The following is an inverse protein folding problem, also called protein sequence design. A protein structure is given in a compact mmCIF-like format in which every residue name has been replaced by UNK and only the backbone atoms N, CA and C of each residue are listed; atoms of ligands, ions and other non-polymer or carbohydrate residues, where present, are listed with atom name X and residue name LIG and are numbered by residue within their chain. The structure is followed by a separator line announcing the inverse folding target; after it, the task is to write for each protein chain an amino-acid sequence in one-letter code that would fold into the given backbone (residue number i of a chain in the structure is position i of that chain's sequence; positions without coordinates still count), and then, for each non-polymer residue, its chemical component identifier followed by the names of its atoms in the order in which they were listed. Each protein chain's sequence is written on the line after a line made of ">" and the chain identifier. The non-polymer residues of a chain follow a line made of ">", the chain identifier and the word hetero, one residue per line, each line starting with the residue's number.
data_IF_195808060981
#
_entry.id   IF_195808060981
#
_cell.length_a   1.000
_cell.length_b   1.000
_cell.length_c   1.000
_cell.angle_alpha   90.00
_cell.angle_beta   90.00
_cell.angle_gamma   90.00
#
_symmetry.space_group_name_H-M   'P 1'
#
loop_
_entity.id
_entity.type
_entity.pdbx_description
1 polymer ?
#
# COMPACT_ATOMS: atom_id res chain seq x y z
N UNK A 1 3.54 15.89 10.99
CA UNK A 1 2.40 15.19 11.88
C UNK A 1 1.40 15.28 11.77
N UNK A 2 1.10 16.36 12.77
CA UNK A 2 -0.34 16.63 12.44
C UNK A 2 -1.44 16.19 11.15
N UNK A 3 -1.22 15.87 10.08
CA UNK A 3 -2.27 15.87 8.81
C UNK A 3 -2.73 14.12 8.72
N UNK A 4 -1.42 13.30 8.78
CA UNK A 4 -1.39 11.80 8.51
C UNK A 4 -2.06 11.25 9.66
N UNK A 5 -1.21 11.55 11.04
CA UNK A 5 -2.04 11.36 12.26
C UNK A 5 -3.85 11.81 12.39
N UNK A 6 -4.21 12.80 11.45
CA UNK A 6 -5.60 13.32 11.84
C UNK A 6 -6.46 12.62 10.75
N UNK A 7 -6.29 12.25 9.40
CA UNK A 7 -6.42 12.00 8.62
C UNK A 7 -6.72 9.91 9.03
N UNK A 8 -5.49 9.34 9.45
CA UNK A 8 -5.46 8.05 10.65
C UNK A 8 -6.74 7.84 11.53
N UNK A 9 -6.85 9.01 11.97
CA UNK A 9 -7.82 8.81 13.44
C UNK A 9 -9.49 9.14 12.57
N UNK A 10 -9.08 10.17 11.70
CA UNK A 10 -10.67 10.33 10.74
C UNK A 10 -11.04 8.65 10.27
N UNK A 11 -10.45 8.66 9.49
CA UNK A 11 -10.70 7.38 8.96
C UNK A 11 -10.88 6.21 9.84
N UNK A 12 -10.22 5.53 10.48
CA UNK A 12 -9.95 4.39 11.78
C UNK A 12 -10.48 4.25 12.56
N UNK A 13 -10.82 5.22 13.40
CA UNK A 13 -11.40 5.70 14.88
C UNK A 13 -10.56 6.97 15.47
N UNK A 14 -11.43 7.56 16.57
CA UNK A 14 -10.83 8.77 16.94
C UNK A 14 -11.71 9.08 18.25
N UNK A 15 -10.87 9.16 18.89
CA UNK A 15 -11.19 10.14 20.52
C UNK A 15 -11.02 11.31 20.27
N UNK A 16 -12.31 12.81 21.14
CA UNK A 16 -11.37 14.24 21.45
C UNK A 16 -10.02 14.03 22.16
N UNK A 17 -9.25 14.86 21.78
CA UNK A 17 -8.34 15.21 22.82
C UNK A 17 -8.18 16.75 22.88
N UNK A 18 -8.13 17.23 24.03
CA UNK A 18 -7.92 18.31 24.76
C UNK A 18 -9.41 19.60 24.02
N UNK A 19 -9.61 20.56 23.61
CA UNK A 19 -10.28 21.61 23.47
C UNK A 19 -10.86 21.37 22.42
N UNK A 20 -10.70 21.36 21.33
CA UNK A 20 -10.88 21.21 19.64
C UNK A 20 -10.16 19.96 19.00
N UNK A 21 -9.10 19.49 19.39
CA UNK A 21 -8.78 18.26 18.65
C UNK A 21 -9.27 16.68 18.62
N UNK A 22 -9.02 15.94 17.49
CA UNK A 22 -8.79 14.50 18.00
C UNK A 22 -7.92 13.71 17.39
N UNK A 23 -7.33 12.78 18.34
CA UNK A 23 -6.55 11.64 18.14
C UNK A 23 -7.13 10.71 17.72
N UNK A 24 -6.09 9.47 17.05
CA UNK A 24 -6.16 8.43 16.73
C UNK A 24 -6.57 7.26 18.06
N UNK A 25 -7.75 6.39 18.21
CA UNK A 25 -7.84 5.62 19.52
C UNK A 25 -7.99 3.96 18.55
N UNK A 26 -7.10 3.51 19.04
CA UNK A 26 -7.26 1.97 18.52
C UNK A 26 -8.48 1.04 19.26
N UNK A 27 -8.84 1.28 20.43
CA UNK A 27 -10.47 0.49 20.49
C UNK A 27 -11.24 0.93 19.54
N UNK A 28 -11.09 2.19 18.98
CA UNK A 28 -12.52 2.74 18.39
C UNK A 28 -12.13 2.26 16.75
N UNK A 29 -10.79 1.59 16.17
CA UNK A 29 -10.69 0.92 15.09
C UNK A 29 -11.60 -0.26 14.78
N UNK A 30 -11.98 -0.40 13.72
CA UNK A 30 -12.63 -1.39 12.94
C UNK A 30 -11.51 -2.24 12.90
N UNK A 31 -10.65 -2.16 12.39
CA UNK A 31 -9.38 -3.05 12.02
C UNK A 31 -8.76 -3.69 13.09
N UNK A 32 -9.23 -3.12 14.46
CA UNK A 32 -8.65 -4.73 15.34
C UNK A 32 -9.47 -5.61 15.54
N UNK A 33 -10.90 -6.01 14.68
CA UNK A 33 -11.28 -7.08 14.06
C UNK A 33 -10.57 -7.89 13.35
N UNK A 34 -9.94 -7.43 12.34
CA UNK A 34 -8.77 -8.11 11.41
C UNK A 34 -7.22 -8.73 12.18
N UNK A 35 -7.67 -10.36 11.85
CA UNK A 35 -6.19 -10.75 12.71
C UNK A 35 -5.60 -11.17 11.43
N UNK A 36 -4.47 -11.19 11.39
CA UNK A 36 -3.09 -11.38 10.68
C UNK A 36 -2.22 -11.92 11.51
N UNK A 37 -1.64 -13.24 11.39
CA UNK A 37 -1.06 -14.08 11.80
C UNK A 37 0.71 -13.90 11.03
N UNK A 38 1.70 -14.10 11.51
CA UNK A 38 2.69 -14.52 10.60
C UNK A 38 2.69 -15.62 9.94
N UNK A 39 3.18 -16.00 8.95
CA UNK A 39 3.25 -16.99 8.09
C UNK A 39 3.97 -17.91 8.83
N UNK A 40 3.78 -19.64 7.95
CA UNK A 40 5.07 -20.11 8.25
C UNK A 40 6.10 -20.15 7.69
N UNK A 41 7.10 -20.34 8.62
CA UNK A 41 8.66 -20.23 8.13
C UNK A 41 9.29 -20.99 6.93
N UNK A 42 9.61 -19.77 6.06
CA UNK A 42 10.32 -20.53 4.35
C UNK A 42 11.32 -21.10 4.39
N UNK A 43 11.75 -22.04 4.09
CA UNK A 43 12.83 -22.83 4.02
C UNK A 43 14.30 -21.69 3.35
N UNK A 44 14.99 -21.66 3.87
CA UNK A 44 16.32 -20.85 3.26
C UNK A 44 16.46 -21.32 1.66
N UNK A 45 16.34 -21.93 0.68
CA UNK A 45 16.12 -22.60 -0.46
C UNK A 45 15.60 -21.63 -0.88
N UNK A 46 14.98 -20.86 -0.77
CA UNK A 46 13.59 -19.76 -1.50
C UNK A 46 14.29 -18.58 -1.54
N UNK A 47 15.44 -18.24 -0.40
CA UNK A 47 16.15 -16.94 -0.41
C UNK A 47 17.28 -17.09 -1.25
N UNK A 48 17.16 -15.72 -2.05
CA UNK A 48 18.42 -15.28 -2.85
C UNK A 48 18.57 -14.05 -2.60
N UNK A 49 19.64 -13.38 -3.50
CA UNK A 49 20.04 -12.24 -2.88
C UNK A 49 20.08 -11.52 -4.52
N UNK A 50 19.18 -10.48 -4.19
CA UNK A 50 19.05 -9.48 -5.47
C UNK A 50 19.79 -8.17 -6.38
N UNK A 51 20.41 -7.97 -6.74
CA UNK A 51 21.09 -6.87 -7.25
C UNK A 51 19.69 -5.94 -7.38
N UNK A 52 19.28 -4.22 -6.71
CA UNK A 52 18.59 -3.72 -7.08
C UNK A 52 18.90 -2.75 -7.90
N UNK A 53 18.76 -2.30 -9.27
CA UNK A 53 18.77 -1.08 -9.98
C UNK A 53 17.43 0.24 -9.78
N UNK A 54 18.21 1.03 -9.56
CA UNK A 54 17.36 2.15 -8.89
C UNK A 54 17.18 3.26 -10.41
N UNK A 55 15.92 2.75 -10.68
CA UNK A 55 15.84 3.41 -12.44
C UNK A 55 15.12 5.17 -11.80
N UNK A 56 15.71 5.82 -12.77
CA UNK A 56 15.15 7.22 -12.63
C UNK A 56 16.13 8.08 -12.03
N UNK A 57 17.61 7.50 -11.34
CA UNK A 57 18.53 8.26 -11.15
C UNK A 57 19.73 8.18 -12.40
N UNK A 58 20.07 9.11 -12.42
CA UNK A 58 21.41 9.24 -13.73
C UNK A 58 22.70 8.34 -12.78
N UNK A 59 22.76 8.38 -11.57
CA UNK A 59 23.95 7.82 -11.34
C UNK A 59 23.66 6.02 -10.72
N UNK A 60 23.80 5.20 -10.96
CA UNK A 60 23.57 3.81 -10.29
C UNK A 60 24.13 3.97 -8.85
N UNK A 61 23.18 3.38 -7.94
CA UNK A 61 23.57 3.05 -6.80
C UNK A 61 23.13 1.35 -6.49
N UNK A 62 24.10 1.00 -6.32
CA UNK A 62 24.07 -0.40 -6.19
C UNK A 62 23.72 -0.83 -4.56
N UNK A 63 22.63 -1.27 -4.46
CA UNK A 63 21.27 -1.79 -3.67
C UNK A 63 21.54 -3.17 -3.61
N UNK A 64 21.65 -3.99 -2.61
CA UNK A 64 21.39 -5.71 -2.57
C UNK A 64 20.53 -5.88 -1.47
N UNK A 65 19.99 -6.88 -2.00
CA UNK A 65 18.48 -6.98 -1.21
C UNK A 65 18.40 -8.68 -1.03
N UNK A 66 18.30 -9.25 -0.01
CA UNK A 66 17.53 -11.16 0.18
C UNK A 66 16.16 -11.07 -0.09
N UNK A 67 15.72 -11.26 -0.89
CA UNK A 67 14.76 -11.29 -0.95
C UNK A 67 13.99 -13.16 -1.49
N UNK A 68 12.97 -13.33 -1.58
CA UNK A 68 12.02 -14.46 -1.68
C UNK A 68 11.53 -14.52 -3.14
N UNK A 69 12.46 -16.35 -3.89
CA UNK A 69 12.14 -15.98 -5.07
C UNK A 69 10.88 -15.86 -5.53
N UNK A 70 10.64 -15.82 -6.82
CA UNK A 70 9.21 -15.56 -7.58
C UNK A 70 8.38 -17.12 -7.36
N UNK A 71 7.35 -17.56 -6.95
CA UNK A 71 6.65 -18.88 -6.60
C UNK A 71 7.09 -19.62 -5.84
N UNK A 72 7.57 -18.68 -4.92
CA UNK A 72 7.66 -19.28 -3.70
C UNK A 72 6.28 -19.37 -2.70
N UNK A 73 5.88 -19.68 -2.10
CA UNK A 73 4.66 -20.38 -1.54
C UNK A 73 4.86 -20.21 0.16
N UNK A 74 3.75 -20.03 0.86
CA UNK A 74 3.59 -20.16 2.34
C UNK A 74 2.10 -19.84 3.07
N UNK A 75 1.50 -20.35 4.16
CA UNK A 75 0.61 -20.38 4.53
C UNK A 75 0.63 -19.50 5.81
N UNK A 76 -0.13 -18.22 5.30
CA UNK A 76 -0.74 -17.51 6.52
C UNK A 76 -1.90 -17.18 6.91
N UNK A 77 -2.50 -17.50 8.78
CA UNK A 77 -3.63 -17.17 9.14
C UNK A 77 -4.19 -15.76 8.92
N UNK A 78 -5.52 -15.43 8.40
CA UNK A 78 -5.69 -14.11 8.30
C UNK A 78 -7.42 -14.68 8.53
N UNK A 79 -8.15 -13.82 9.91
CA UNK A 79 -9.09 -13.83 10.42
C UNK A 79 -9.83 -12.76 10.88
N UNK A 80 -11.04 -12.60 10.20
CA UNK A 80 -12.37 -11.39 11.00
C UNK A 80 -12.83 -11.69 12.22
N UNK A 81 -12.76 -10.73 12.95
CA UNK A 81 -13.51 -11.56 14.51
C UNK A 81 -14.53 -10.76 14.44
N UNK A 82 -15.83 -11.62 14.19
CA UNK A 82 -17.26 -10.94 13.60
C UNK A 82 -17.99 -10.72 15.05
N UNK A 83 -17.29 -11.57 15.99
CA UNK A 83 -18.09 -11.04 17.37
C UNK A 83 -17.39 -9.69 17.81
N UNK A 84 -15.94 -9.87 17.92
CA UNK A 84 -15.48 -8.56 18.27
C UNK A 84 -16.37 -7.14 17.49
N UNK A 85 -16.59 -7.15 16.24
CA UNK A 85 -17.12 -6.10 15.55
C UNK A 85 -19.06 -5.73 16.00
N UNK A 86 -19.35 -7.10 15.94
CA UNK A 86 -21.02 -7.05 16.88
C UNK A 86 -20.88 -6.47 18.21
N UNK A 87 -20.07 -6.85 19.46
CA UNK A 87 -19.74 -6.57 20.05
C UNK A 87 -19.58 -4.86 20.72
N UNK A 88 -18.68 -4.66 20.01
CA UNK A 88 -18.20 -3.14 19.96
C UNK A 88 -18.81 -2.13 18.37
N UNK A 89 -19.63 -2.53 18.45
CA UNK A 89 -20.30 -1.71 17.17
C UNK A 89 -20.91 -0.35 17.42
N UNK A 90 -21.03 -0.14 19.09
CA UNK A 90 -21.34 1.19 19.42
C UNK A 90 -20.26 2.23 19.68
N UNK A 91 -18.89 1.30 19.82
CA UNK A 91 -17.63 1.75 20.19
C UNK A 91 -16.84 2.46 19.31
N UNK A 92 -17.31 1.52 17.69
CA UNK A 92 -16.82 2.19 16.51
C UNK A 92 -16.92 3.38 16.37
N UNK A 93 -16.17 3.98 15.06
CA UNK A 93 -16.36 5.37 14.88
C UNK A 93 -15.45 5.42 13.36
N UNK A 94 -15.64 6.31 13.04
CA UNK A 94 -14.22 7.08 11.81
C UNK A 94 -15.47 6.20 10.76
N UNK A 95 -14.75 6.92 9.05
CA UNK A 95 -15.28 7.17 8.36
C UNK A 95 -15.18 5.22 7.31
N UNK A 96 -14.37 4.68 7.71
CA UNK A 96 -14.36 3.03 7.50
C UNK A 96 -15.84 2.28 8.37
N UNK A 97 -16.13 2.78 9.94
CA UNK A 97 -17.31 2.42 10.46
C UNK A 97 -18.33 2.47 9.50
N UNK A 98 -18.39 3.88 9.07
CA UNK A 98 -19.92 4.71 8.68
C UNK A 98 -19.50 3.89 7.21
N UNK A 99 -18.69 3.59 6.37
CA UNK A 99 -19.41 3.21 5.02
C UNK A 99 -19.54 1.60 5.23
N UNK A 100 -19.69 1.11 6.53
CA UNK A 100 -19.91 -0.52 6.00
C UNK A 100 -21.13 -0.18 6.52
N UNK A 101 -21.53 0.33 7.67
CA UNK A 101 -22.71 0.84 7.86
C UNK A 101 -24.15 1.38 6.83
N UNK A 102 -23.04 1.87 5.71
CA UNK A 102 -24.02 2.16 4.39
C UNK A 102 -24.09 1.12 3.67
N UNK A 103 -23.46 -0.09 3.55
CA UNK A 103 -23.24 -0.84 3.08
C UNK A 103 -24.31 -2.35 3.63
N UNK A 104 -24.43 -2.00 5.16
CA UNK A 104 -25.30 -2.76 5.85
C UNK A 104 -24.82 -3.09 7.43
N UNK A 105 -25.36 -4.38 8.16
CA UNK A 105 -24.79 -4.72 8.45
C UNK A 105 -23.08 -4.92 9.01
N UNK A 106 -22.53 -3.64 9.85
CA UNK A 106 -20.80 -3.75 9.36
C UNK A 106 -20.48 -5.32 9.63
N UNK A 107 -20.65 -5.93 10.67
CA UNK A 107 -19.89 -7.13 10.95
C UNK A 107 -20.35 -8.25 10.11
N UNK A 108 -20.88 -8.36 8.87
CA UNK A 108 -21.38 -8.91 8.02
C UNK A 108 -20.54 -8.73 6.63
N UNK A 109 -20.76 -6.71 6.35
CA UNK A 109 -20.22 -5.94 5.14
C UNK A 109 -18.43 -6.15 4.97
N UNK A 110 -17.95 -6.36 6.46
CA UNK A 110 -16.30 -6.00 6.74
C UNK A 110 -15.61 -6.80 5.39
N UNK A 111 -15.70 -8.30 5.89
CA UNK A 111 -14.61 -9.05 5.24
C UNK A 111 -14.71 -8.81 3.45
N UNK A 112 -16.31 -8.81 3.15
CA UNK A 112 -16.02 -8.09 1.69
C UNK A 112 -15.45 -7.11 1.18
N UNK A 113 -15.76 -6.21 2.11
CA UNK A 113 -15.47 -4.40 2.13
C UNK A 113 -13.77 -4.28 1.94
N UNK A 114 -13.10 -5.66 2.65
CA UNK A 114 -11.38 -5.60 2.97
C UNK A 114 -10.85 -5.85 1.20
N UNK A 115 -11.90 -6.99 1.00
CA UNK A 115 -10.93 -8.14 0.10
C UNK A 115 -11.23 -6.97 -1.65
N UNK A 116 -12.53 -6.24 -1.56
CA UNK A 116 -13.61 -5.29 -2.67
C UNK A 116 -12.02 -3.92 -2.28
N UNK A 117 -11.53 -3.62 -1.23
CA UNK A 117 -10.84 -2.32 -1.02
C UNK A 117 -9.19 -2.77 -1.31
N UNK A 118 -9.10 -4.13 -1.17
CA UNK A 118 -7.19 -4.46 -1.52
C UNK A 118 -7.46 -4.96 -3.46
N UNK A 119 -8.69 -5.53 -3.70
CA UNK A 119 -8.52 -5.60 -4.89
C UNK A 119 -8.86 -4.07 -6.13
N UNK A 120 -9.55 -3.01 -5.22
CA UNK A 120 -9.22 -2.18 -6.48
C UNK A 120 -8.35 -1.29 -5.81
N UNK A 121 -7.88 -1.03 -4.83
CA UNK A 121 -6.64 -0.31 -4.87
C UNK A 121 -5.31 -1.32 -5.53
N UNK A 122 -4.77 -1.87 -5.43
CA UNK A 122 -3.81 -2.58 -6.15
C UNK A 122 -4.22 -2.71 -7.49
N UNK A 123 -4.59 -3.08 -8.29
CA UNK A 123 -5.75 -2.56 -9.56
C UNK A 123 -5.54 -1.36 -9.82
N UNK A 124 -5.51 -0.38 -9.18
CA UNK A 124 -5.43 1.25 -9.43
C UNK A 124 -3.94 1.29 -9.40
N UNK A 125 -2.90 0.96 -9.07
CA UNK A 125 -1.81 0.80 -8.58
C UNK A 125 -0.94 0.40 -9.81
N UNK A 126 -1.37 -1.02 -10.28
CA UNK A 126 -0.89 -1.88 -11.45
C UNK A 126 -1.46 -0.55 -12.37
N UNK A 127 -2.55 -0.28 -12.62
CA UNK A 127 -3.19 0.68 -14.07
C UNK A 127 -1.85 1.58 -14.22
N UNK A 128 -1.61 2.64 -12.99
CA UNK A 128 -1.12 3.93 -13.17
C UNK A 128 0.83 3.28 -13.44
N UNK A 129 1.31 2.19 -12.65
CA UNK A 129 2.43 1.50 -13.45
C UNK A 129 2.59 1.35 -14.50
N UNK A 130 1.50 0.66 -15.32
CA UNK A 130 1.40 0.62 -16.89
C UNK A 130 1.57 1.69 -17.73
N UNK A 131 0.64 3.09 -17.47
CA UNK A 131 0.68 4.28 -17.60
C UNK A 131 2.00 4.96 -17.53
N UNK A 132 2.59 4.28 -16.44
CA UNK A 132 4.40 4.92 -16.32
C UNK A 132 5.44 3.63 -16.48
N UNK A 133 5.12 2.93 -17.32
CA UNK A 133 5.99 1.97 -17.99
C UNK A 133 7.16 2.63 -18.59
N UNK A 134 7.14 3.26 -19.08
CA UNK A 134 8.10 4.38 -19.79
C UNK A 134 9.55 4.81 -18.72
N UNK A 135 9.00 4.58 -17.46
CA UNK A 135 10.21 5.57 -16.37
C UNK A 135 10.81 4.04 -16.05
N UNK A 136 10.57 2.75 -16.11
CA UNK A 136 11.54 1.75 -15.91
C UNK A 136 12.74 1.51 -16.66
N UNK A 137 12.75 2.67 -17.98
CA UNK A 137 14.19 2.80 -18.82
C UNK A 137 13.97 1.25 -19.20
N UNK A 138 15.50 0.50 -19.79
CA UNK A 138 15.48 -0.63 -20.13
C UNK A 138 14.78 -1.57 -19.82
N UNK A 139 14.09 -2.07 -18.65
CA UNK A 139 13.06 -2.43 -18.07
C UNK A 139 11.61 -2.51 -18.64
N UNK A 140 11.10 -1.34 -19.34
CA UNK A 140 10.03 -0.90 -19.44
C UNK A 140 9.12 -2.25 -20.33
N UNK A 141 9.72 -3.00 -21.32
CA UNK A 141 9.19 -4.24 -21.78
C UNK A 141 8.70 -5.29 -21.21
N UNK A 142 9.58 -5.83 -20.27
CA UNK A 142 10.04 -6.60 -19.51
C UNK A 142 8.37 -6.61 -17.82
N UNK A 143 8.51 -5.17 -17.45
CA UNK A 143 7.81 -4.63 -16.48
C UNK A 143 6.23 -4.96 -17.29
N UNK A 144 6.36 -4.17 -18.28
CA UNK A 144 4.92 -4.31 -18.95
C UNK A 144 4.37 -5.72 -19.17
N UNK A 145 5.17 -6.58 -19.71
CA UNK A 145 5.06 -8.30 -19.49
C UNK A 145 4.31 -8.48 -18.21
N UNK A 146 5.03 -8.36 -17.30
CA UNK A 146 5.03 -8.46 -15.91
C UNK A 146 3.82 -8.18 -15.28
N UNK A 147 3.66 -6.95 -15.44
CA UNK A 147 2.34 -6.22 -14.88
C UNK A 147 1.06 -6.46 -15.69
N UNK A 148 0.92 -6.71 -17.17
CA UNK A 148 -0.10 -7.81 -17.69
C UNK A 148 -0.12 -9.27 -17.14
N UNK A 149 0.91 -9.67 -16.72
CA UNK A 149 0.30 -11.40 -16.39
C UNK A 149 -0.15 -11.48 -14.99
N UNK A 150 -0.04 -10.49 -14.26
CA UNK A 150 -1.33 -10.21 -12.76
C UNK A 150 -2.18 -10.54 -13.05
N UNK A 151 -3.23 -9.85 -14.14
CA UNK A 151 -4.27 -10.49 -13.95
C UNK A 151 -4.93 -11.88 -14.05
N UNK A 152 -3.71 -12.60 -14.75
CA UNK A 152 -3.93 -13.88 -14.76
C UNK A 152 -4.61 -14.69 -13.24
N UNK A 153 -3.54 -14.15 -12.44
CA UNK A 153 -3.97 -14.98 -11.49
C UNK A 153 -5.00 -14.96 -10.32
N UNK A 154 -5.87 -15.91 -10.20
CA UNK A 154 -6.76 -15.98 -9.23
C UNK A 154 -6.14 -15.66 -7.40
N UNK A 155 -7.32 -15.09 -7.06
CA UNK A 155 -7.47 -14.62 -5.44
C UNK A 155 -6.92 -12.89 -5.35
N UNK A 156 -6.27 -12.75 -4.51
CA UNK A 156 -6.59 -11.00 -4.21
C UNK A 156 -4.60 -10.85 -4.16
N UNK A 157 -4.15 -9.77 -5.36
CA UNK A 157 -3.18 -9.50 -5.10
C UNK A 157 -2.65 -8.39 -4.01
N UNK A 158 -1.39 -8.28 -3.55
CA UNK A 158 -1.59 -7.30 -2.74
C UNK A 158 0.28 -6.92 -3.07
N UNK A 159 0.47 -5.69 -2.68
CA UNK A 159 2.29 -5.44 -2.62
C UNK A 159 2.97 -5.14 -1.35
N UNK A 160 3.96 -6.42 -1.04
CA UNK A 160 4.60 -6.19 0.20
C UNK A 160 6.13 -5.45 0.36
N UNK A 161 6.11 -5.21 1.38
CA UNK A 161 7.58 -4.72 2.07
C UNK A 161 8.67 -4.01 1.14
N UNK A 162 9.82 -3.69 0.68
CA UNK A 162 10.54 -3.10 0.26
C UNK A 162 10.62 -3.31 -1.21
N UNK A 163 10.43 -2.19 -2.20
CA UNK A 163 10.14 -2.25 -3.25
C UNK A 163 8.73 -1.58 -3.86
N UNK A 164 7.92 -1.61 -3.28
CA UNK A 164 6.34 -1.45 -3.36
C UNK A 164 6.71 0.03 -4.03
N UNK A 165 7.58 1.18 -3.10
CA UNK A 165 7.22 2.48 -3.99
C UNK A 165 5.90 3.29 -3.34
N UNK A 166 6.08 4.59 -3.23
CA UNK A 166 5.11 5.44 -2.63
C UNK A 166 3.58 5.42 -3.39
N UNK A 167 3.49 4.78 -4.57
CA UNK A 167 1.75 4.91 -4.89
C UNK A 167 1.17 3.53 -4.41
N UNK A 168 2.20 2.45 -4.07
CA UNK A 168 1.56 1.23 -3.03
C UNK A 168 1.30 1.45 -2.05
N UNK A 169 2.30 2.58 -1.11
CA UNK A 169 2.34 3.03 0.49
C UNK A 169 1.56 3.81 0.85
N UNK A 170 0.52 4.26 -0.33
CA UNK A 170 0.34 5.81 0.32
C UNK A 170 -1.53 5.71 -0.61
N UNK A 171 -2.10 7.01 -0.36
CA UNK A 171 -3.57 7.30 -0.93
C UNK A 171 -2.65 8.14 -1.80
N UNK A 172 -1.94 8.53 -2.72
CA UNK A 172 -0.73 8.86 -3.53
C UNK A 172 -1.66 8.75 -4.84
N UNK A 173 -2.27 7.53 -5.33
CA UNK A 173 -2.98 7.82 -6.47
C UNK A 173 -4.13 8.46 -6.59
N UNK A 174 -4.97 8.66 -4.90
CA UNK A 174 -5.66 9.71 -5.08
C UNK A 174 -5.67 11.22 -5.62
N UNK A 175 -4.24 11.60 -4.17
CA UNK A 175 -4.24 12.39 -4.59
C UNK A 175 -3.37 13.08 -5.63
N UNK A 176 -2.93 12.42 -6.54
CA UNK A 176 -2.39 12.97 -7.42
C UNK A 176 -3.67 13.34 -8.77
N UNK A 177 -5.17 12.97 -8.40
CA UNK A 177 -6.35 13.41 -9.19
C UNK A 177 -6.23 15.20 -8.53
N UNK A 178 -6.14 15.42 -7.46
CA UNK A 178 -6.67 16.74 -6.62
C UNK A 178 -6.20 17.73 -7.84
N UNK A 179 -6.69 19.04 -7.94
CA UNK A 179 -6.36 20.15 -8.33
C UNK A 179 -5.16 20.77 -7.99
N UNK A 180 -5.29 20.54 -6.23
CA UNK A 180 -4.24 21.35 -5.76
C UNK A 180 -2.73 20.72 -5.51
N UNK A 181 -2.97 18.97 -6.09
CA UNK A 181 -2.04 18.01 -5.87
C UNK A 181 -0.15 18.65 -5.88
N UNK A 182 -0.27 19.54 -7.03
CA UNK A 182 1.27 20.28 -7.05
C UNK A 182 1.72 20.89 -5.85
N UNK A 183 0.46 21.58 -4.91
CA UNK A 183 0.89 22.65 -4.17
C UNK A 183 1.13 21.84 -2.75
N UNK A 184 0.18 20.92 -2.51
CA UNK A 184 0.48 19.81 -1.43
C UNK A 184 1.58 18.88 -1.36
N UNK A 185 1.99 18.79 -2.58
CA UNK A 185 3.46 17.46 -2.71
C UNK A 185 4.44 18.62 -2.11
N UNK A 186 4.47 19.67 -2.75
CA UNK A 186 5.88 21.04 -2.22
C UNK A 186 5.56 20.78 -0.58
N UNK A 187 4.74 21.49 -0.34
CA UNK A 187 4.56 21.43 0.85
C UNK A 187 4.84 20.59 1.99
N UNK A 188 4.46 19.10 1.34
CA UNK A 188 5.11 18.09 2.47
C UNK A 188 6.75 18.16 1.40
N UNK A 189 7.19 18.59 1.15
CA UNK A 189 8.41 18.19 0.92
C UNK A 189 8.69 17.25 -0.01
N UNK A 190 7.46 16.42 -0.66
CA UNK A 190 7.99 14.98 -1.50
C UNK A 190 8.68 15.03 -2.68
N UNK A 191 9.86 14.84 -3.13
CA UNK A 191 10.45 15.14 -4.25
C UNK A 191 11.34 15.99 -4.01
N UNK A 192 11.63 16.45 -3.02
CA UNK A 192 12.81 17.76 -2.83
C UNK A 192 14.04 17.26 -2.90
N UNK A 193 15.12 17.28 -3.76
CA UNK A 193 16.52 17.47 -4.43
C UNK A 193 17.26 17.71 -3.28
N UNK A 194 17.96 16.30 -2.86
CA UNK A 194 19.33 16.65 -1.91
C UNK A 194 20.01 17.44 -2.13
N UNK A 195 20.55 18.65 -1.11
CA UNK A 195 21.16 19.69 -0.77
C UNK A 195 20.75 20.72 -1.60
N UNK A 196 19.37 20.86 -2.03
CA UNK A 196 19.08 21.98 -2.64
C UNK A 196 17.16 22.59 -2.42
N UNK A 197 16.64 23.39 -2.65
CA UNK A 197 15.11 24.24 -2.51
C UNK A 197 14.36 23.36 -3.67
N UNK A 198 15.01 22.99 -4.84
CA UNK A 198 14.34 22.35 -5.72
C UNK A 198 13.37 21.31 -5.76
N UNK A 199 12.05 21.44 -6.33
CA UNK A 199 12.10 19.97 -6.27
C UNK A 199 11.68 19.40 -7.46
N UNK A 200 11.96 17.80 -7.73
CA UNK A 200 12.29 17.13 -9.12
C UNK A 200 10.64 17.61 -9.68
N UNK A 201 10.38 17.66 -11.17
CA UNK A 201 9.57 17.65 -11.72
C UNK A 201 8.73 16.55 -12.09
N UNK A 202 9.10 15.31 -12.03
CA UNK A 202 9.00 14.34 -11.89
C UNK A 202 8.41 13.64 -10.55
N UNK A 203 7.54 13.30 -10.07
CA UNK A 203 7.06 12.39 -8.82
C UNK A 203 6.08 11.41 -9.06
N UNK A 204 6.40 10.27 -8.42
CA UNK A 204 7.95 9.75 -7.76
C UNK A 204 8.93 9.44 -8.84
N UNK A 205 10.00 9.82 -8.81
CA UNK A 205 11.02 9.98 -10.21
C UNK A 205 11.71 8.51 -9.90
N UNK A 206 11.87 7.68 -9.18
CA UNK A 206 12.14 7.05 -9.27
C UNK A 206 12.02 4.93 -8.82
N UNK A 207 11.97 4.31 -9.60
CA UNK A 207 11.72 2.83 -9.01
C UNK A 207 12.84 1.98 -8.98
N UNK A 208 12.26 1.27 -7.98
CA UNK A 208 13.35 -0.38 -7.58
C UNK A 208 12.84 -1.64 -8.59
N UNK A 209 13.67 -2.18 -9.22
CA UNK A 209 13.59 -2.95 -10.23
C UNK A 209 14.73 -3.99 -9.46
N UNK A 210 14.33 -5.39 -9.10
CA UNK A 210 15.52 -6.84 -8.82
C UNK A 210 14.75 -7.44 -9.62
N UNK A 211 16.28 -8.02 -10.58
CA UNK A 211 16.28 -8.86 -11.36
C UNK A 211 15.51 -8.35 -12.83
N UNK A 212 15.01 -7.35 -13.07
CA UNK A 212 14.55 -6.71 -14.34
C UNK A 212 13.22 -6.87 -14.42
N UNK A 213 12.32 -6.98 -12.41
CA UNK A 213 11.17 -7.44 -12.37
C UNK A 213 10.95 -6.26 -10.96
N UNK A 214 9.35 -5.40 -10.77
CA UNK A 214 9.23 -5.38 -9.95
C UNK A 214 8.79 -5.65 -8.46
N UNK A 215 8.92 -5.56 -7.36
CA UNK A 215 9.30 -6.26 -6.32
C UNK A 215 8.34 -6.33 -5.65
N UNK A 216 7.82 -7.56 -4.70
CA UNK A 216 6.96 -7.26 -4.01
C UNK A 216 5.70 -8.01 -3.87
N UNK A 217 5.24 -8.00 -5.18
CA UNK A 217 4.00 -8.73 -5.36
C UNK A 217 3.77 -10.36 -4.75
N UNK A 218 2.72 -10.10 -4.56
CA UNK A 218 1.97 -11.64 -3.61
C UNK A 218 0.47 -11.42 -3.81
N UNK A 219 0.22 -13.29 -3.97
CA UNK A 219 -1.10 -13.27 -4.28
C UNK A 219 -1.79 -13.98 -3.44
N UNK A 220 -2.85 -13.86 -2.41
CA UNK A 220 -3.24 -14.31 -1.33
C UNK A 220 -4.73 -15.29 -2.12
N UNK A 221 -4.71 -16.51 -1.78
CA UNK A 221 -5.84 -17.50 -2.22
C UNK A 221 -6.75 -17.51 -1.65
#
# INVERSE_FOLDING_TARGET
>A
KKADDLLEAIVFGMKPEGHSGVGYEPKRDPLRALIVRDSLEIGRKHLALYRVDVVGNPQPIPIWVEGLEPGTTTEVEITVDRELLKLNGNEFNGLLWECLRERGEPWKAFEDFLWDAVNEFYSDVIREELKETGKFGKWAKDVRVFYSSLGNYGGHLLRLGWGSGWPSTTIGILLRKERKWERARKMLGLGRKPGGEGFSREFPKTRRIAGGMPMGWVVLE
#
